data_IF_174561968785
#
_entry.id   IF_174561968785
#
_cell.length_a   1.000
_cell.length_b   1.000
_cell.length_c   1.000
_cell.angle_alpha   90.00
_cell.angle_beta   90.00
_cell.angle_gamma   90.00
#
_symmetry.space_group_name_H-M   'P 1'
#
loop_
_entity.id
_entity.type
_entity.pdbx_description
1 polymer ?
#
# COMPACT_ATOMS: atom_id res chain seq x y z
N UNK A 1 14.19 -3.75 -6.52
CA UNK A 1 15.55 -2.40 -6.91
C UNK A 1 14.80 -1.09 -6.49
N UNK A 2 16.00 -0.79 -6.01
CA UNK A 2 16.29 0.75 -5.50
C UNK A 2 17.74 1.99 -5.85
N UNK A 3 17.59 2.93 -6.43
CA UNK A 3 18.45 3.71 -7.02
C UNK A 3 19.50 3.28 -8.02
N UNK A 4 18.71 2.58 -9.02
CA UNK A 4 19.25 1.91 -10.12
C UNK A 4 19.52 3.01 -11.04
N UNK A 5 20.28 2.86 -12.13
CA UNK A 5 21.10 3.95 -12.98
C UNK A 5 20.46 3.21 -14.35
N UNK A 6 20.96 4.31 -14.80
CA UNK A 6 20.41 3.77 -16.55
C UNK A 6 21.67 2.67 -17.07
N UNK A 7 22.47 2.61 -16.44
CA UNK A 7 23.21 0.74 -16.44
C UNK A 7 22.67 -0.34 -16.11
N UNK A 8 21.41 -0.12 -14.69
CA UNK A 8 21.16 -1.06 -14.77
C UNK A 8 21.96 -1.47 -13.14
N UNK A 9 22.81 -0.69 -12.76
CA UNK A 9 23.63 -0.52 -11.52
C UNK A 9 22.59 -0.23 -10.66
N UNK A 10 21.93 -0.98 -9.33
CA UNK A 10 21.09 -0.56 -8.39
C UNK A 10 21.06 -1.28 -7.36
N UNK A 11 20.60 -0.92 -5.83
CA UNK A 11 20.48 -1.73 -4.60
C UNK A 11 19.55 -2.73 -4.63
N UNK A 12 19.19 -3.93 -4.27
CA UNK A 12 18.29 -4.70 -4.19
C UNK A 12 18.06 -4.98 -2.56
N UNK A 13 16.43 -4.83 -2.39
CA UNK A 13 16.06 -5.65 -1.32
C UNK A 13 15.10 -6.49 -1.73
N UNK A 14 15.42 -7.87 -1.09
CA UNK A 14 14.85 -8.74 -0.71
C UNK A 14 14.04 -9.08 0.15
N UNK A 15 12.36 -8.97 -0.02
CA UNK A 15 12.00 -8.79 1.61
C UNK A 15 12.01 -9.85 2.39
N UNK A 16 11.88 -11.16 1.73
CA UNK A 16 12.19 -12.54 2.59
C UNK A 16 13.16 -12.45 3.52
N UNK A 17 14.17 -11.55 2.86
CA UNK A 17 15.40 -11.74 3.82
C UNK A 17 15.74 -10.66 4.90
N UNK A 18 14.81 -9.60 4.62
CA UNK A 18 14.63 -8.35 5.39
C UNK A 18 13.72 -8.43 6.15
N UNK A 19 12.52 -9.14 6.08
CA UNK A 19 12.00 -9.79 7.24
C UNK A 19 12.61 -11.08 8.04
N UNK A 20 13.27 -11.85 7.97
CA UNK A 20 14.33 -12.54 8.64
C UNK A 20 15.05 -12.15 9.16
N UNK A 21 16.03 -11.17 8.63
CA UNK A 21 17.41 -10.26 9.50
C UNK A 21 16.47 -9.46 10.61
N UNK A 22 15.33 -9.25 10.37
CA UNK A 22 14.67 -8.07 11.65
C UNK A 22 13.63 -9.03 12.12
N UNK A 23 13.40 -9.92 12.25
CA UNK A 23 12.67 -11.16 12.74
C UNK A 23 11.72 -10.96 13.17
N UNK A 24 10.57 -10.32 12.29
CA UNK A 24 9.25 -9.53 11.81
C UNK A 24 8.45 -10.08 10.95
N UNK A 25 7.25 -10.94 10.91
CA UNK A 25 6.12 -10.77 10.16
C UNK A 25 5.86 -9.91 9.21
N UNK A 26 5.30 -9.85 8.31
CA UNK A 26 5.19 -9.00 7.22
C UNK A 26 4.27 -8.15 7.83
N UNK A 27 3.04 -8.51 8.63
CA UNK A 27 2.30 -7.57 9.40
C UNK A 27 2.78 -6.87 10.52
N UNK A 28 3.75 -6.77 10.96
CA UNK A 28 4.62 -6.66 12.46
C UNK A 28 5.74 -5.60 11.07
N UNK A 29 6.13 -6.00 10.28
CA UNK A 29 7.22 -5.04 9.62
C UNK A 29 6.09 -4.00 9.29
N UNK A 30 4.79 -4.35 8.45
CA UNK A 30 4.02 -3.10 8.27
C UNK A 30 3.67 -2.31 9.63
N UNK A 31 3.23 -2.82 10.38
CA UNK A 31 3.28 -1.79 11.55
C UNK A 31 4.12 -1.22 12.05
N UNK A 32 5.66 -1.36 11.87
CA UNK A 32 6.71 -0.44 12.07
C UNK A 32 6.62 0.41 11.45
N UNK A 33 6.50 0.32 9.83
CA UNK A 33 6.59 1.41 8.87
C UNK A 33 5.56 2.82 9.18
N UNK A 34 3.84 2.20 9.60
CA UNK A 34 2.88 2.56 10.15
C UNK A 34 3.09 3.44 11.46
N UNK A 35 3.59 2.98 11.96
CA UNK A 35 3.72 3.99 13.53
C UNK A 35 5.08 4.34 13.52
N UNK A 36 5.60 4.16 12.26
CA UNK A 36 7.11 5.04 12.07
C UNK A 36 6.67 7.04 11.35
N UNK A 37 5.39 6.74 10.41
CA UNK A 37 4.84 7.83 10.02
C UNK A 37 4.98 7.31 8.51
N UNK A 38 3.87 7.64 8.04
CA UNK A 38 3.63 7.20 6.61
C UNK A 38 3.07 8.45 6.09
N UNK A 39 2.54 8.11 4.21
CA UNK A 39 1.66 9.40 3.89
C UNK A 39 0.17 9.09 4.22
N UNK A 40 0.02 8.23 4.95
CA UNK A 40 -1.31 8.13 5.21
C UNK A 40 -1.93 8.29 6.72
N UNK A 41 -0.73 8.06 7.28
CA UNK A 41 -0.38 8.52 8.91
C UNK A 41 0.75 8.97 9.29
N UNK A 42 0.68 10.35 9.84
CA UNK A 42 1.60 11.27 10.73
C UNK A 42 1.87 10.01 11.71
N UNK A 43 3.26 9.86 12.17
CA UNK A 43 3.66 9.43 13.30
C UNK A 43 3.64 10.09 14.78
N UNK A 44 2.94 9.55 15.80
CA UNK A 44 3.07 10.49 16.83
C UNK A 44 4.90 11.20 17.26
N UNK A 45 4.77 11.96 17.64
CA UNK A 45 5.44 13.01 17.98
C UNK A 45 6.97 12.29 19.25
N UNK A 46 8.16 12.28 18.10
CA UNK A 46 9.26 11.09 19.23
C UNK A 46 9.11 10.08 18.26
N UNK A 47 8.18 9.45 18.22
CA UNK A 47 8.34 7.98 17.52
C UNK A 47 8.82 7.79 16.45
N UNK A 48 10.10 7.57 15.94
CA UNK A 48 10.34 7.43 14.93
C UNK A 48 10.13 5.48 13.89
N UNK A 49 11.23 5.31 13.43
CA UNK A 49 11.70 4.19 12.79
C UNK A 49 12.43 3.59 14.14
N UNK A 50 13.07 3.52 14.53
CA UNK A 50 13.95 2.87 15.55
C UNK A 50 12.80 2.34 17.05
N UNK A 51 11.52 3.56 17.35
CA UNK A 51 11.09 3.21 18.10
C UNK A 51 10.23 2.28 17.86
N UNK A 52 9.27 2.65 16.77
CA UNK A 52 7.89 1.75 16.42
C UNK A 52 8.41 -0.05 16.48
N UNK A 53 9.65 0.23 15.59
CA UNK A 53 10.60 -1.27 16.05
C UNK A 53 10.69 -1.92 17.07
N UNK A 54 11.12 -1.17 18.10
CA UNK A 54 10.94 -1.75 19.83
C UNK A 54 10.04 -2.25 20.29
N UNK A 55 8.80 -1.04 19.92
CA UNK A 55 7.53 -1.12 19.76
C UNK A 55 6.72 -2.60 19.48
N UNK A 56 6.88 -2.44 18.29
CA UNK A 56 6.18 -3.74 17.77
C UNK A 56 7.15 -5.14 18.25
N UNK A 57 8.41 -5.28 17.68
CA UNK A 57 8.81 -6.24 18.33
C UNK A 57 8.83 -7.20 20.28
N UNK A 58 8.56 -6.03 20.86
CA UNK A 58 7.47 -6.22 21.92
C UNK A 58 6.60 -6.44 22.06
N UNK A 59 5.91 -6.61 21.12
CA UNK A 59 4.62 -6.85 21.11
C UNK A 59 3.60 -5.61 22.06
N UNK A 60 4.10 -4.48 22.02
CA UNK A 60 3.54 -3.05 23.08
C UNK A 60 2.92 -2.16 22.41
N UNK A 61 3.06 -2.16 21.20
CA UNK A 61 2.45 -0.89 20.37
C UNK A 61 1.78 -0.16 20.95
N UNK A 62 0.18 0.00 21.01
CA UNK A 62 -0.69 0.09 21.60
C UNK A 62 -0.94 0.58 22.94
N UNK A 63 -0.29 0.23 23.78
CA UNK A 63 0.50 0.63 24.95
C UNK A 63 1.06 1.90 25.29
N UNK A 64 2.08 1.75 24.23
CA UNK A 64 3.95 2.56 24.28
C UNK A 64 2.87 3.83 23.38
N UNK A 65 2.34 3.97 22.52
CA UNK A 65 1.69 5.03 21.69
C UNK A 65 0.64 5.61 22.31
N UNK A 66 -0.43 4.76 23.51
CA UNK A 66 -0.72 5.75 24.39
C UNK A 66 0.09 6.49 25.17
N UNK A 67 1.28 6.01 25.58
CA UNK A 67 1.78 6.15 26.59
C UNK A 67 2.38 7.04 26.16
N UNK A 68 2.83 7.59 24.73
CA UNK A 68 3.43 8.72 24.12
C UNK A 68 2.62 9.36 23.61
N UNK A 69 1.32 10.00 24.10
CA UNK A 69 0.68 11.04 23.82
C UNK A 69 0.29 10.69 22.43
N UNK A 70 -0.02 9.49 21.85
CA UNK A 70 -1.29 9.41 20.70
C UNK A 70 -2.56 10.10 21.00
N UNK A 71 -2.89 10.96 20.28
CA UNK A 71 -4.53 11.03 20.38
C UNK A 71 -5.07 10.11 20.14
N UNK A 72 -6.38 10.08 20.90
CA UNK A 72 -7.46 9.05 20.78
C UNK A 72 -8.27 8.33 19.65
N UNK A 73 -7.94 9.16 18.75
CA UNK A 73 -8.57 8.83 17.01
C UNK A 73 -7.30 7.93 16.24
N UNK A 74 -6.31 8.06 16.89
CA UNK A 74 -4.99 7.76 15.99
C UNK A 74 -5.32 6.57 15.55
N UNK A 75 -5.41 5.49 16.45
CA UNK A 75 -5.87 3.82 16.28
C UNK A 75 -6.68 3.56 14.76
N UNK A 76 -7.97 4.43 15.04
CA UNK A 76 -8.85 4.41 13.78
C UNK A 76 -8.06 4.80 12.60
N UNK A 77 -7.00 6.22 12.54
CA UNK A 77 -6.47 6.21 11.46
C UNK A 77 -5.41 5.36 10.98
N UNK A 78 -4.77 4.47 12.38
CA UNK A 78 -3.83 3.72 12.22
C UNK A 78 -4.65 2.23 11.11
N UNK A 79 -5.62 1.83 11.30
CA UNK A 79 -6.42 0.54 10.81
C UNK A 79 -6.69 1.21 9.27
N UNK A 80 -7.03 2.33 9.12
CA UNK A 80 -7.32 3.19 7.83
C UNK A 80 -6.26 2.69 7.12
N UNK A 81 -4.39 3.26 7.72
CA UNK A 81 -3.84 3.80 6.51
C UNK A 81 -2.92 2.02 6.71
N UNK A 82 -2.90 0.80 7.66
CA UNK A 82 -2.95 -0.34 7.23
C UNK A 82 -4.17 -1.15 6.14
N UNK A 83 -5.82 -1.02 6.42
CA UNK A 83 -6.23 -1.44 5.19
C UNK A 83 -5.71 -0.48 3.42
N UNK A 84 -5.41 0.57 3.34
CA UNK A 84 -4.38 1.23 2.26
C UNK A 84 -3.39 0.27 1.80
N UNK A 85 -2.76 -0.15 2.59
CA UNK A 85 -1.23 -1.10 2.76
C UNK A 85 -1.83 -2.65 2.31
N UNK A 86 -2.92 -2.92 2.71
CA UNK A 86 -3.38 -4.63 2.50
C UNK A 86 -4.30 -4.42 0.96
N UNK A 87 -5.44 -3.31 0.65
CA UNK A 87 -6.49 -3.47 0.16
C UNK A 87 -6.65 -2.55 -1.12
N UNK A 88 -5.60 -1.34 -1.04
CA UNK A 88 -5.45 -0.42 -1.90
C UNK A 88 -5.89 -0.93 -3.52
N UNK A 89 -6.65 -0.37 -4.25
CA UNK A 89 -7.44 -0.76 -5.90
C UNK A 89 -6.37 -0.78 -6.74
N UNK A 90 -6.14 -1.89 -6.84
CA UNK A 90 -4.67 -2.26 -8.45
C UNK A 90 -5.94 -2.88 -9.77
N UNK A 91 -5.38 -2.58 -10.75
CA UNK A 91 -5.79 -3.20 -11.86
C UNK A 91 -5.19 -4.50 -12.10
N UNK A 92 -5.89 -5.57 -11.81
CA UNK A 92 -5.47 -7.30 -12.67
C UNK A 92 -5.39 -7.62 -14.05
N UNK A 93 -4.18 -7.84 -14.79
CA UNK A 93 -4.69 -7.67 -15.83
C UNK A 93 -4.67 -9.49 -16.65
N UNK A 94 -5.10 -10.61 -15.41
CA UNK A 94 -5.56 -11.64 -16.00
C UNK A 94 -7.07 -11.67 -16.04
N UNK A 95 -7.64 -10.43 -14.99
CA UNK A 95 -9.06 -10.28 -15.23
C UNK A 95 -9.54 -9.04 -15.98
N UNK A 96 -8.68 -7.81 -16.44
CA UNK A 96 -8.89 -6.84 -16.86
C UNK A 96 -9.51 -5.76 -16.02
N UNK A 97 -9.69 -6.05 -15.05
CA UNK A 97 -10.40 -5.12 -13.90
C UNK A 97 -9.57 -4.79 -12.68
N UNK A 98 -10.47 -4.10 -12.17
CA UNK A 98 -9.69 -3.53 -10.70
C UNK A 98 -10.28 -4.09 -9.68
N UNK A 99 -9.05 -4.94 -8.61
CA UNK A 99 -9.56 -5.48 -7.47
C UNK A 99 -8.92 -4.71 -6.68
N UNK A 100 -8.63 -4.86 -5.10
CA UNK A 100 -8.18 -4.83 -3.75
C UNK A 100 -6.77 -5.59 -3.93
N UNK A 101 -5.63 -5.06 -3.39
CA UNK A 101 -4.36 -6.10 -3.61
C UNK A 101 -4.93 -6.88 -2.67
N UNK A 102 -4.60 -6.87 -1.65
CA UNK A 102 -4.77 -8.56 -0.89
C UNK A 102 -6.62 -8.34 -0.86
N UNK A 103 -7.50 -9.67 -0.90
CA UNK A 103 -8.53 -10.08 -0.81
C UNK A 103 -9.11 -9.43 0.38
N UNK A 104 -9.83 -8.71 0.56
CA UNK A 104 -10.49 -8.36 1.56
C UNK A 104 -11.86 -9.40 2.64
N UNK A 105 -11.25 -9.60 3.46
CA UNK A 105 -12.03 -10.95 3.99
C UNK A 105 -13.48 -10.60 4.85
N UNK A 106 -13.64 -8.95 4.64
CA UNK A 106 -14.95 -8.70 5.06
C UNK A 106 -15.09 -7.29 3.68
N UNK A 107 -16.52 -6.56 4.03
CA UNK A 107 -16.74 -5.35 3.23
C UNK A 107 -15.73 -4.91 2.98
N UNK A 108 -14.58 -4.09 1.89
CA UNK A 108 -13.80 -3.25 1.55
C UNK A 108 -14.28 -1.75 2.32
N UNK A 109 -13.32 -0.90 2.67
CA UNK A 109 -13.76 0.12 3.35
C UNK A 109 -14.36 1.23 1.88
N UNK A 110 -15.19 1.95 2.70
CA UNK A 110 -15.75 2.91 1.09
C UNK A 110 -14.62 3.33 0.78
N UNK A 111 -13.74 4.03 1.29
CA UNK A 111 -12.42 4.55 0.76
C UNK A 111 -11.79 4.04 -0.71
N UNK A 112 -11.83 2.69 -0.92
CA UNK A 112 -11.31 1.94 -1.68
C UNK A 112 -12.30 1.46 -2.56
N UNK A 113 -12.25 2.41 -4.10
CA UNK A 113 -12.87 2.83 -4.94
C UNK A 113 -12.68 1.59 -6.21
N UNK A 114 -13.36 0.92 -6.70
CA UNK A 114 -13.54 -0.36 -7.57
C UNK A 114 -14.01 0.81 -8.92
N UNK A 115 -13.42 0.72 -9.83
CA UNK A 115 -13.81 1.10 -11.27
C UNK A 115 -14.75 0.26 -11.85
N UNK A 116 -15.14 0.80 -13.25
CA UNK A 116 -16.02 -0.14 -14.18
C UNK A 116 -14.72 -0.69 -15.10
N UNK A 117 -14.48 -1.47 -15.05
CA UNK A 117 -14.62 -2.68 -16.20
C UNK A 117 -13.72 -1.42 -17.33
N UNK A 118 -14.41 -1.00 -18.17
CA UNK A 118 -14.16 -0.81 -19.33
C UNK A 118 -13.20 0.39 -18.82
N UNK A 119 -13.81 1.40 -18.26
CA UNK A 119 -13.21 2.68 -17.68
C UNK A 119 -11.58 2.50 -17.03
N UNK A 120 -11.54 1.00 -16.38
CA UNK A 120 -10.07 1.47 -15.71
C UNK A 120 -9.31 0.73 -16.62
N UNK A 121 -10.02 -0.41 -17.86
CA UNK A 121 -8.52 -0.92 -18.52
C UNK A 121 -8.94 0.08 -19.93
N UNK A 122 -9.15 1.23 -20.30
CA UNK A 122 -8.75 2.95 -20.83
C UNK A 122 -7.78 3.07 -20.09
N UNK A 123 -7.77 3.53 -18.32
CA UNK A 123 -7.18 4.04 -17.53
C UNK A 123 -5.84 3.86 -17.38
N UNK A 124 -6.04 1.82 -17.37
CA UNK A 124 -4.34 1.25 -16.93
C UNK A 124 -3.67 1.10 -18.52
N UNK A 125 -4.08 1.26 -19.56
CA UNK A 125 -3.45 1.78 -20.88
C UNK A 125 -3.00 2.61 -21.50
N UNK A 126 -3.59 4.06 -20.47
CA UNK A 126 -2.95 5.25 -20.99
C UNK A 126 -4.37 5.93 -21.79
N UNK A 127 -5.01 5.62 -22.02
CA UNK A 127 -6.58 5.99 -22.90
C UNK A 127 -7.11 7.09 -22.04
N UNK A 128 -7.07 7.40 -21.02
CA UNK A 128 -7.24 8.21 -20.20
C UNK A 128 -6.78 9.01 -19.30
N UNK A 129 -6.86 10.53 -19.09
CA UNK A 129 -6.45 11.65 -18.46
C UNK A 129 -6.81 11.66 -17.33
N UNK A 130 -5.64 11.48 -16.14
CA UNK A 130 -6.06 11.29 -14.94
C UNK A 130 -6.08 12.39 -14.25
N UNK A 131 -6.07 13.26 -15.02
CA UNK A 131 -6.52 14.64 -14.05
C UNK A 131 -7.58 14.96 -14.59
N UNK A 132 -8.82 15.15 -15.59
CA UNK A 132 -9.95 15.76 -16.45
C UNK A 132 -10.91 14.18 -16.71
N UNK A 133 -10.58 12.69 -16.59
CA UNK A 133 -11.02 11.52 -16.54
C UNK A 133 -11.57 11.97 -17.80
N UNK A 134 -11.19 12.53 -19.01
CA UNK A 134 -11.80 12.58 -20.36
C UNK A 134 -11.22 11.12 -21.10
N UNK A 135 -11.15 10.65 -22.32
CA UNK A 135 -10.64 9.98 -23.35
C UNK A 135 -8.97 10.81 -23.81
N UNK A 136 -7.59 10.19 -23.94
CA UNK A 136 -6.54 10.69 -24.81
C UNK A 136 -6.80 10.68 -26.24
N UNK A 137 -6.39 11.83 -26.97
CA UNK A 137 -6.76 11.36 -28.20
C UNK A 137 -5.75 10.49 -29.16
N UNK A 138 -4.71 9.82 -28.66
CA UNK A 138 -4.38 8.70 -28.67
C UNK A 138 -4.66 7.17 -28.20
N UNK A 139 -5.22 6.35 -28.93
CA UNK A 139 -6.14 5.48 -28.77
C UNK A 139 -5.22 4.03 -28.86
N UNK A 140 -4.73 3.17 -27.66
CA UNK A 140 -4.23 2.09 -27.28
C UNK A 140 -5.05 0.83 -27.41
N UNK A 141 -4.78 -0.61 -27.67
CA UNK A 141 -5.80 -1.57 -28.02
C UNK A 141 -5.86 -1.48 -26.40
N UNK A 142 -7.17 -2.00 -25.88
CA UNK A 142 -7.19 -2.70 -24.70
C UNK A 142 -6.89 -3.99 -24.03
N UNK A 143 -6.67 -4.15 -23.13
CA UNK A 143 -5.99 -5.38 -22.53
C UNK A 143 -7.06 -6.52 -22.78
N UNK A 144 -6.88 -7.44 -23.27
CA UNK A 144 -7.58 -8.63 -23.39
C UNK A 144 -7.15 -9.72 -22.93
N UNK A 145 -8.31 -10.88 -22.46
CA UNK A 145 -8.00 -12.28 -22.02
C UNK A 145 -7.52 -13.28 -23.09
N UNK A 146 -7.13 -13.82 -23.44
CA UNK A 146 -6.26 -14.61 -24.07
C UNK A 146 -7.12 -16.23 -23.78
N UNK A 147 -8.02 -16.66 -24.37
CA UNK A 147 -7.99 -17.68 -23.97
C UNK A 147 -6.84 -18.87 -24.97
N UNK A 148 -6.18 -20.17 -24.15
CA UNK A 148 -5.73 -20.85 -24.85
C UNK A 148 -6.76 -21.76 -25.19
#
# INVERSE_FOLDING_TARGET
>A
MVKTSMSGDGECFVLSHVLESLKLSMNEFRKVCIAAGCDHLKNVRGIGIQRAFKMVAAGKLKELLGKGGAPEDYWESFFKAEAVFQHQTVFNLGTCSTVPLEKCETNPPAELRLLDDLYSNNLAIGNVNTKTGKQTLTRYPLFTIVSD
#
